data_IF_101890436757
#
_entry.id   IF_101890436757
#
_cell.length_a   1.000
_cell.length_b   1.000
_cell.length_c   1.000
_cell.angle_alpha   90.00
_cell.angle_beta   90.00
_cell.angle_gamma   90.00
#
_symmetry.space_group_name_H-M   'P 1'
#
loop_
_entity.id
_entity.type
_entity.pdbx_description
1 polymer ?
#
# COMPACT_ATOMS: atom_id res chain seq x y z
N UNK A 1 -6.50 -5.28 22.42
CA UNK A 1 -7.59 -4.97 21.82
C UNK A 1 -7.59 -3.88 20.66
N UNK A 2 -6.83 -4.48 19.22
CA UNK A 2 -6.72 -3.12 18.48
C UNK A 2 -6.81 -3.67 16.85
N UNK A 3 -7.72 -5.08 17.00
CA UNK A 3 -6.95 -5.81 15.79
C UNK A 3 -8.43 -5.15 14.63
N UNK A 4 -9.75 -5.53 15.29
CA UNK A 4 -11.09 -5.25 14.89
C UNK A 4 -10.98 -3.52 14.83
N UNK A 5 -10.74 -2.79 14.46
CA UNK A 5 -10.59 -1.06 14.17
C UNK A 5 -9.83 -1.37 12.75
N UNK A 6 -8.80 -1.91 12.75
CA UNK A 6 -7.92 -1.60 11.61
C UNK A 6 -8.92 -3.00 10.30
N UNK A 7 -9.40 -4.03 10.83
CA UNK A 7 -9.77 -4.30 9.68
C UNK A 7 -11.33 -3.70 9.09
N UNK A 8 -11.81 -2.77 9.85
CA UNK A 8 -13.32 -2.16 9.48
C UNK A 8 -13.01 -0.83 8.53
N UNK A 9 -11.38 -0.33 8.81
CA UNK A 9 -10.94 0.55 8.46
C UNK A 9 -10.77 0.31 6.85
N UNK A 10 -10.11 -1.04 6.89
CA UNK A 10 -9.56 -1.63 5.88
C UNK A 10 -10.78 -2.08 4.35
N UNK A 11 -12.10 -2.47 5.33
CA UNK A 11 -13.17 -2.89 4.45
C UNK A 11 -13.90 -1.72 4.22
N UNK A 12 -13.47 -0.56 4.57
CA UNK A 12 -14.21 0.93 4.13
C UNK A 12 -13.69 1.69 3.20
N UNK A 13 -12.38 1.20 3.08
CA UNK A 13 -10.89 1.72 2.04
C UNK A 13 -11.43 0.77 1.20
N UNK A 14 -11.35 -0.45 0.94
CA UNK A 14 -11.78 -1.21 0.09
C UNK A 14 -12.74 -0.64 -1.14
N UNK A 15 -13.96 -0.32 -0.68
CA UNK A 15 -15.19 0.22 -0.98
C UNK A 15 -15.62 1.17 -1.34
N UNK A 16 -14.11 2.30 -1.13
CA UNK A 16 -13.83 3.55 -2.07
C UNK A 16 -13.31 3.14 -3.54
N UNK A 17 -12.75 2.21 -4.19
CA UNK A 17 -12.01 1.96 -4.90
C UNK A 17 -12.93 1.50 -6.18
N UNK A 18 -12.78 2.06 -7.40
CA UNK A 18 -14.13 2.07 -8.22
C UNK A 18 -13.50 1.22 -9.52
N UNK A 19 -13.94 0.61 -10.04
CA UNK A 19 -13.49 -0.41 -11.48
C UNK A 19 -13.03 1.26 -12.30
N UNK A 20 -11.73 0.31 -12.62
CA UNK A 20 -10.71 1.61 -14.14
C UNK A 20 -10.09 2.59 -13.06
N UNK A 21 -10.38 3.06 -12.10
CA UNK A 21 -8.89 3.88 -11.09
C UNK A 21 -7.83 3.35 -10.97
N UNK A 22 -6.61 4.33 -10.89
CA UNK A 22 -5.51 4.34 -10.55
C UNK A 22 -5.31 4.66 -8.92
N UNK A 23 -4.88 3.37 -8.33
CA UNK A 23 -4.70 3.88 -6.75
C UNK A 23 -3.20 3.54 -6.39
N UNK A 24 -2.94 4.69 -5.86
CA UNK A 24 -1.71 4.14 -4.78
C UNK A 24 -1.78 3.96 -3.86
N UNK A 25 -0.53 2.97 -3.58
CA UNK A 25 -0.96 2.33 -2.07
C UNK A 25 0.39 2.25 -1.74
N UNK A 26 1.09 2.64 -0.67
CA UNK A 26 2.02 2.59 0.30
C UNK A 26 2.59 1.17 1.13
N UNK A 27 3.45 0.57 1.23
CA UNK A 27 3.99 -0.32 2.13
C UNK A 27 3.26 -0.34 3.59
N UNK A 28 3.45 -1.45 4.24
CA UNK A 28 3.11 -1.86 5.32
C UNK A 28 1.62 -2.93 5.84
N UNK A 29 1.85 -3.08 6.81
CA UNK A 29 0.82 -4.50 7.12
C UNK A 29 -0.48 -3.88 7.12
N UNK A 30 -0.95 -3.15 7.64
CA UNK A 30 -2.45 -2.56 7.31
C UNK A 30 -2.80 -1.98 5.67
N UNK A 31 -2.08 -1.71 5.08
CA UNK A 31 -2.41 -1.56 3.60
C UNK A 31 -2.71 -2.98 2.77
N UNK A 32 -1.25 -3.86 3.52
CA UNK A 32 -1.20 -5.26 2.49
C UNK A 32 -2.51 -5.84 3.24
N UNK A 33 -3.19 -6.03 4.38
CA UNK A 33 -4.72 -6.54 4.76
C UNK A 33 -6.00 -6.27 3.94
N UNK A 34 -6.05 -4.37 3.97
CA UNK A 34 -6.56 -4.01 2.99
C UNK A 34 -6.69 -4.55 1.15
N UNK A 35 -5.21 -4.89 0.78
CA UNK A 35 -5.16 -5.74 -0.33
C UNK A 35 -5.82 -6.88 -0.51
N UNK A 36 -6.15 -8.01 0.45
CA UNK A 36 -6.20 -9.24 0.37
C UNK A 36 -7.78 -8.98 0.23
N UNK A 37 -8.59 -8.11 0.81
CA UNK A 37 -9.94 -7.72 0.96
C UNK A 37 -10.72 -7.20 -0.50
N UNK A 38 -9.80 -6.46 -1.40
CA UNK A 38 -9.80 -6.58 -2.70
C UNK A 38 -11.09 -8.07 -3.99
N UNK A 39 -12.18 -7.43 -4.11
CA UNK A 39 -12.66 -8.61 -4.73
C UNK A 39 -12.47 -9.07 -6.22
N UNK A 40 -12.42 -10.29 -6.33
CA UNK A 40 -11.60 -10.69 -7.70
C UNK A 40 -12.68 -10.17 -8.94
N UNK A 41 -13.10 -9.65 -9.02
CA UNK A 41 -14.08 -8.75 -10.13
C UNK A 41 -13.75 -7.22 -9.92
N UNK A 42 -13.05 -6.86 -9.04
CA UNK A 42 -12.77 -5.47 -9.40
C UNK A 42 -11.62 -5.29 -10.41
N UNK A 43 -11.67 -4.85 -11.74
CA UNK A 43 -10.42 -3.89 -12.53
C UNK A 43 -10.45 -3.01 -11.87
N UNK A 44 -9.03 -2.62 -11.50
CA UNK A 44 -8.34 -1.11 -11.75
C UNK A 44 -6.89 -1.48 -11.89
N UNK A 45 -5.98 -0.18 -11.59
CA UNK A 45 -4.65 0.23 -10.90
C UNK A 45 -4.04 0.07 -10.31
N UNK A 46 -3.33 -1.05 -9.38
CA UNK A 46 -2.54 -0.40 -8.46
C UNK A 46 -1.28 -0.38 -8.63
N UNK A 47 -0.90 0.83 -7.78
CA UNK A 47 0.58 1.04 -8.05
C UNK A 47 1.36 1.30 -6.75
N UNK A 48 2.35 0.65 -6.90
CA UNK A 48 2.73 0.44 -5.05
C UNK A 48 4.40 0.57 -5.21
N UNK A 49 5.37 1.00 -4.25
CA UNK A 49 6.50 0.83 -4.36
C UNK A 49 7.00 -0.50 -3.43
N UNK A 50 5.93 -0.96 -3.00
CA UNK A 50 6.18 -2.18 -2.08
C UNK A 50 6.03 -3.81 -2.30
N UNK A 51 7.11 -4.42 -2.86
CA UNK A 51 7.25 -6.03 -3.21
C UNK A 51 5.93 -6.78 -2.37
N UNK A 52 5.78 -6.60 -1.62
CA UNK A 52 4.89 -7.15 -0.29
C UNK A 52 3.58 -7.13 -0.91
N UNK A 53 3.22 -5.84 -1.19
CA UNK A 53 1.77 -5.74 -1.68
C UNK A 53 1.74 -6.47 -3.51
N UNK A 54 2.63 -5.80 -3.80
CA UNK A 54 2.45 -6.40 -5.33
C UNK A 54 1.99 -7.69 -5.70
N UNK A 55 3.29 -8.73 -4.58
CA UNK A 55 2.77 -10.02 -4.29
C UNK A 55 1.35 -10.50 -4.19
N UNK A 56 1.03 -9.97 -3.02
CA UNK A 56 -0.43 -10.17 -2.18
C UNK A 56 -1.75 -9.91 -3.51
N UNK A 57 -1.38 -9.11 -4.58
CA UNK A 57 -2.35 -8.94 -5.73
C UNK A 57 -2.13 -9.84 -6.99
N UNK A 58 -0.92 -10.71 -7.02
CA UNK A 58 -0.17 -11.62 -8.18
C UNK A 58 -2.19 -12.89 -8.38
N UNK A 59 -2.58 -13.30 -7.47
CA UNK A 59 -3.78 -13.78 -7.55
C UNK A 59 -5.26 -13.22 -8.02
N UNK A 60 -4.98 -11.76 -8.36
CA UNK A 60 -6.04 -10.89 -8.70
C UNK A 60 -5.97 -10.49 -10.22
N UNK A 61 -6.81 -11.50 -10.76
CA UNK A 61 -6.92 -11.46 -12.27
C UNK A 61 -7.08 -10.22 -13.06
N UNK A 62 -8.15 -9.22 -12.38
CA UNK A 62 -8.56 -7.88 -13.25
C UNK A 62 -7.35 -6.81 -12.35
N UNK A 63 -6.83 -7.18 -11.54
CA UNK A 63 -5.91 -5.75 -10.85
C UNK A 63 -4.86 -6.04 -11.46
N UNK A 64 -4.20 -4.49 -12.39
CA UNK A 64 -3.21 -4.46 -13.09
C UNK A 64 -2.48 -3.79 -11.63
N UNK A 65 -0.87 -4.11 -11.81
CA UNK A 65 0.22 -4.11 -10.99
C UNK A 65 1.12 -3.38 -11.11
N UNK A 66 1.28 -2.17 -11.13
CA UNK A 66 2.66 -1.38 -11.58
C UNK A 66 3.37 -0.94 -10.15
N UNK A 67 4.57 -2.11 -9.85
CA UNK A 67 5.38 -2.06 -8.63
C UNK A 67 6.77 -0.80 -9.26
N UNK A 68 6.71 0.07 -8.37
CA UNK A 68 7.70 1.51 -8.40
C UNK A 68 9.15 0.86 -8.02
N UNK A 69 9.87 0.61 -8.97
CA UNK A 69 11.45 0.31 -8.31
C UNK A 69 12.55 1.01 -7.80
N UNK A 70 13.84 0.58 -7.47
CA UNK A 70 14.31 1.55 -6.61
C UNK A 70 15.41 0.53 -5.51
N UNK A 71 15.77 1.67 -4.97
CA UNK A 71 16.89 0.90 -3.77
C UNK A 71 15.67 0.07 -2.62
N UNK A 72 15.91 -1.22 -2.76
CA UNK A 72 15.10 -1.73 -1.54
C UNK A 72 15.22 -1.35 0.03
N UNK A 73 14.45 -0.37 0.68
CA UNK A 73 14.69 -0.11 2.14
C UNK A 73 14.08 -1.35 2.88
N UNK A 74 15.09 -2.33 3.46
CA UNK A 74 14.96 -3.25 3.96
C UNK A 74 14.04 -3.43 5.39
N UNK A 75 14.39 -2.41 6.36
CA UNK A 75 13.49 -2.28 7.31
C UNK A 75 12.09 -2.38 7.15
N UNK A 76 11.80 -1.38 6.05
CA UNK A 76 10.02 -1.67 5.72
C UNK A 76 9.81 -2.22 4.35
N UNK A 77 10.59 -3.27 3.83
CA UNK A 77 10.35 -3.70 2.77
C UNK A 77 9.85 -3.04 1.58
N UNK A 78 10.18 -1.47 1.23
CA UNK A 78 9.73 -0.75 0.13
C UNK A 78 11.24 -0.36 -0.39
N UNK A 79 10.32 0.12 -1.58
CA UNK A 79 11.85 0.76 -3.15
C UNK A 79 11.90 2.03 -2.59
N UNK A 80 12.84 2.74 -2.58
CA UNK A 80 13.19 4.11 -2.27
C UNK A 80 14.13 4.80 -2.88
N UNK A 81 14.56 5.92 -2.83
CA UNK A 81 15.68 6.75 -3.62
C UNK A 81 14.82 7.45 -5.10
N UNK A 82 15.52 8.49 -5.84
CA UNK A 82 15.58 9.24 -6.97
C UNK A 82 14.58 8.60 -7.87
N UNK A 83 14.81 6.69 -8.13
CA UNK A 83 14.05 6.01 -9.74
C UNK A 83 12.68 5.94 -8.88
N UNK A 84 12.51 5.83 -7.22
CA UNK A 84 11.30 5.96 -7.32
C UNK A 84 10.19 7.36 -7.17
N UNK A 85 10.80 7.97 -6.95
CA UNK A 85 10.77 9.24 -6.58
C UNK A 85 10.16 9.94 -8.16
N UNK A 86 10.79 9.57 -9.18
CA UNK A 86 10.57 9.89 -10.26
C UNK A 86 9.60 9.35 -11.02
N UNK A 87 9.40 8.10 -10.74
CA UNK A 87 8.42 7.09 -10.98
C UNK A 87 6.85 7.62 -10.46
N UNK A 88 6.86 7.64 -9.00
CA UNK A 88 5.61 8.54 -8.38
C UNK A 88 4.89 9.45 -9.32
N UNK A 89 6.12 10.69 -9.55
CA UNK A 89 5.70 11.99 -10.13
C UNK A 89 5.25 12.38 -11.14
N UNK A 90 4.72 10.44 -11.98
CA UNK A 90 4.53 10.58 -13.24
C UNK A 90 3.02 10.23 -13.45
N UNK A 91 2.45 9.65 -11.95
CA UNK A 91 1.24 8.86 -12.03
C UNK A 91 0.07 9.99 -11.41
N UNK A 92 -0.89 9.74 -12.55
CA UNK A 92 -2.14 10.12 -11.90
C UNK A 92 -3.14 9.27 -11.66
N UNK A 93 -3.28 9.51 -10.17
CA UNK A 93 -3.88 8.49 -9.10
C UNK A 93 -5.20 9.32 -8.54
N UNK A 94 -6.12 8.54 -8.97
CA UNK A 94 -7.87 8.69 -8.31
C UNK A 94 -7.55 8.51 -7.15
N UNK A 95 -6.63 7.65 -6.49
CA UNK A 95 -6.88 7.70 -5.13
C UNK A 95 -5.43 7.33 -4.40
N UNK A 96 -5.07 8.03 -2.91
CA UNK A 96 -3.31 7.66 -2.80
C UNK A 96 -4.26 6.61 -0.84
N UNK A 97 -3.71 5.45 -0.80
CA UNK A 97 -3.93 4.92 0.68
C UNK A 97 -2.69 5.20 1.28
N UNK A 98 -2.41 5.64 2.26
CA UNK A 98 -0.99 5.83 3.35
C UNK A 98 -0.89 5.22 4.54
N UNK A 99 0.08 3.99 4.80
CA UNK A 99 0.01 3.63 5.96
C UNK A 99 0.26 4.69 7.40
N UNK A 100 -0.28 4.75 8.09
CA UNK A 100 0.05 5.58 9.47
C UNK A 100 1.11 4.50 10.30
N UNK A 101 2.31 5.05 10.55
CA UNK A 101 3.41 4.27 11.40
C UNK A 101 2.96 4.74 12.92
N UNK A 102 2.65 3.41 13.83
CA UNK A 102 2.82 4.00 15.04
C UNK A 102 4.21 5.20 15.31
N UNK A 103 3.59 5.79 15.72
CA UNK A 103 4.92 6.70 16.57
C UNK A 103 5.05 6.54 18.01
N UNK A 104 6.02 6.42 18.22
CA UNK A 104 6.37 5.81 19.58
C UNK A 104 5.84 7.50 20.15
N UNK A 105 5.21 7.22 21.62
CA UNK A 105 5.34 8.54 22.53
C UNK A 105 6.69 9.95 22.33
N UNK A 106 6.22 10.77 22.31
CA UNK A 106 7.38 11.77 22.61
C UNK A 106 7.71 11.62 24.03
N UNK A 107 9.15 10.93 24.33
CA UNK A 107 9.51 10.50 25.56
C UNK A 107 9.95 8.92 25.81
N UNK A 108 9.84 8.40 25.26
CA UNK A 108 10.83 6.96 24.73
C UNK A 108 12.35 6.88 24.50
N UNK A 109 12.48 7.25 25.66
CA UNK A 109 14.08 7.10 25.43
C UNK A 109 14.59 5.06 25.23
N UNK A 110 15.06 4.66 23.79
CA UNK A 110 15.15 3.66 23.36
C UNK A 110 17.29 3.55 24.04
N UNK A 111 17.32 3.05 25.01
CA UNK A 111 18.90 2.47 25.49
C UNK A 111 18.59 1.01 24.97
N UNK A 112 19.49 1.30 23.86
CA UNK A 112 20.21 0.09 22.90
C UNK A 112 19.57 -0.62 22.26
#
# INVERSE_FOLDING_TARGET
MQIASKQSIAQRAVELIQPGQVVIVDGGTTTGEMMRLLPDNLACTVVTHSPGIAVALVEKPLIEVILIGGRLFKHSVVSVGSAALESISRINADLFFYGRHRRSPPGGIHHR
#
